data_IF_679443545914
#
_entry.id   IF_679443545914
#
_cell.length_a   1.000
_cell.length_b   1.000
_cell.length_c   1.000
_cell.angle_alpha   90.00
_cell.angle_beta   90.00
_cell.angle_gamma   90.00
#
_symmetry.space_group_name_H-M   'P 1'
#
loop_
_entity.id
_entity.type
_entity.pdbx_description
1 polymer ?
#
# COMPACT_ATOMS: atom_id res chain seq x y z
N UNK A 1 1.58 53.63 44.59
CA UNK A 1 0.63 53.28 45.30
C UNK A 1 -0.18 51.85 44.33
N UNK A 2 -0.91 51.00 44.54
CA UNK A 2 -1.43 49.64 45.07
C UNK A 2 -1.77 49.05 43.41
N UNK A 3 -1.01 48.05 42.44
CA UNK A 3 -1.81 46.54 42.94
C UNK A 3 -2.42 46.45 41.62
N UNK A 4 -2.48 44.76 40.74
CA UNK A 4 -2.38 43.05 41.43
C UNK A 4 -1.33 43.06 40.59
N UNK A 5 -0.54 41.61 40.76
CA UNK A 5 -0.69 41.12 41.64
C UNK A 5 -1.68 39.43 40.45
N UNK A 6 -1.44 38.80 39.60
CA UNK A 6 -1.77 38.02 39.14
C UNK A 6 -0.45 36.10 38.92
N UNK A 7 -1.40 35.68 39.72
CA UNK A 7 -0.11 34.14 39.83
C UNK A 7 -1.47 33.52 39.35
N UNK A 8 -1.10 32.64 38.31
CA UNK A 8 -1.42 30.94 37.77
C UNK A 8 -1.12 29.70 37.72
N UNK A 9 -0.92 29.56 38.70
CA UNK A 9 -1.22 27.74 38.57
C UNK A 9 -0.57 26.62 37.71
N UNK A 10 0.86 26.31 37.93
CA UNK A 10 1.18 24.93 37.38
C UNK A 10 -0.19 23.54 37.00
N UNK A 11 -0.83 23.82 36.02
CA UNK A 11 -1.12 22.41 35.69
C UNK A 11 -0.59 21.26 34.56
N UNK A 12 -0.63 20.47 35.59
CA UNK A 12 -0.51 18.85 34.73
C UNK A 12 -0.95 18.12 35.01
N UNK A 13 -0.77 18.06 33.64
CA UNK A 13 -1.77 17.11 32.60
C UNK A 13 -1.07 15.84 32.22
N UNK A 14 -1.22 14.62 32.83
CA UNK A 14 -1.21 13.36 32.39
C UNK A 14 -2.41 13.11 31.33
N UNK A 15 -1.37 12.70 30.11
CA UNK A 15 -2.23 12.11 29.04
C UNK A 15 -1.43 10.64 28.79
N UNK A 16 -2.09 9.82 29.32
CA UNK A 16 -2.54 8.86 28.94
C UNK A 16 -3.55 8.02 27.88
N UNK A 17 -2.76 8.24 26.64
CA UNK A 17 -4.02 7.81 25.67
C UNK A 17 -3.73 6.36 25.20
N UNK A 18 -4.35 5.59 25.95
CA UNK A 18 -4.76 3.95 25.14
C UNK A 18 -5.40 3.91 23.68
N UNK A 19 -4.22 3.91 22.82
CA UNK A 19 -4.52 3.54 21.49
C UNK A 19 -5.42 1.94 20.96
N UNK A 20 -6.55 2.46 21.12
CA UNK A 20 -7.29 0.71 20.27
C UNK A 20 -6.96 0.86 19.11
N UNK A 21 -5.98 -0.46 19.04
CA UNK A 21 -6.00 -1.09 17.61
C UNK A 21 -7.55 -1.39 17.43
N UNK A 22 -8.07 -1.25 16.63
CA UNK A 22 -9.10 -1.78 15.50
C UNK A 22 -8.22 -3.11 14.98
N UNK A 23 -8.48 -4.16 15.06
CA UNK A 23 -8.29 -5.27 14.13
C UNK A 23 -9.10 -5.61 13.04
N UNK A 24 -8.18 -4.75 12.33
CA UNK A 24 -8.20 -5.12 10.83
C UNK A 24 -8.43 -6.80 10.59
N UNK A 25 -9.54 -7.13 10.02
CA UNK A 25 -9.94 -8.74 9.91
C UNK A 25 -9.17 -9.97 8.83
N UNK A 26 -8.39 -9.98 9.11
CA UNK A 26 -7.73 -11.26 8.04
C UNK A 26 -8.67 -11.47 6.80
N UNK A 27 -8.01 -11.49 5.51
CA UNK A 27 -9.14 -11.92 4.73
C UNK A 27 -9.05 -13.68 5.13
N UNK A 28 -10.50 -14.04 4.91
CA UNK A 28 -11.20 -15.14 4.99
C UNK A 28 -10.69 -16.57 4.12
N UNK A 29 -9.84 -16.29 2.48
CA UNK A 29 -9.10 -16.92 2.13
C UNK A 29 -7.64 -16.92 2.61
N UNK A 30 -6.71 -16.13 3.12
CA UNK A 30 -5.97 -15.99 4.22
C UNK A 30 -6.03 -16.82 5.29
N UNK A 31 -7.48 -16.43 6.12
CA UNK A 31 -7.09 -16.82 7.30
C UNK A 31 -7.65 -18.05 6.85
N UNK A 32 -7.95 -18.87 6.23
CA UNK A 32 -8.30 -20.54 6.19
C UNK A 32 -6.70 -21.10 5.26
N UNK A 33 -5.73 -20.36 4.47
CA UNK A 33 -4.50 -20.72 4.41
C UNK A 33 -3.90 -20.68 5.66
N UNK A 34 -3.83 -19.77 6.47
CA UNK A 34 -2.95 -19.56 7.90
C UNK A 34 -3.37 -20.16 8.88
N UNK A 35 -4.59 -20.63 8.39
CA UNK A 35 -5.40 -21.89 9.09
C UNK A 35 -5.01 -22.98 8.61
N UNK A 36 -5.06 -23.71 7.87
CA UNK A 36 -4.08 -25.09 7.13
C UNK A 36 -2.76 -24.86 7.56
N UNK A 37 -2.30 -24.18 7.56
CA UNK A 37 -0.72 -23.72 8.13
C UNK A 37 -1.38 -24.22 9.88
N UNK A 38 -1.08 -25.34 10.12
CA UNK A 38 -1.12 -26.30 11.62
C UNK A 38 0.14 -25.62 11.92
N UNK A 39 -0.24 -24.38 12.85
CA UNK A 39 1.22 -23.84 13.43
C UNK A 39 1.18 -24.68 14.77
N UNK A 40 0.27 -24.87 15.38
CA UNK A 40 0.35 -25.47 16.55
C UNK A 40 0.75 -26.90 16.53
N UNK A 41 0.52 -27.79 15.70
CA UNK A 41 0.96 -29.10 15.46
C UNK A 41 2.82 -28.90 14.87
N UNK A 42 2.64 -27.93 14.11
CA UNK A 42 3.94 -27.39 13.74
C UNK A 42 5.53 -26.92 14.87
N UNK A 43 4.35 -26.05 16.07
CA UNK A 43 4.88 -25.76 17.11
C UNK A 43 5.15 -26.55 18.08
N UNK A 44 3.90 -27.25 17.81
CA UNK A 44 4.45 -28.41 19.08
C UNK A 44 5.61 -29.58 18.51
N UNK A 45 5.93 -29.82 17.55
CA UNK A 45 7.10 -30.33 16.83
C UNK A 45 8.05 -30.27 17.07
N UNK A 46 8.50 -28.72 17.22
CA UNK A 46 9.47 -27.70 16.91
C UNK A 46 9.92 -28.21 19.03
N UNK A 47 8.71 -27.97 19.36
CA UNK A 47 8.68 -28.58 21.67
C UNK A 47 9.10 -29.34 21.54
N UNK A 48 8.52 -30.52 21.29
CA UNK A 48 9.17 -31.81 21.03
C UNK A 48 10.30 -32.25 20.63
N UNK A 49 10.60 -31.49 19.30
CA UNK A 49 12.64 -31.62 19.10
C UNK A 49 13.23 -31.26 19.66
N UNK A 50 12.72 -29.72 20.30
CA UNK A 50 13.46 -29.30 21.62
C UNK A 50 13.41 -30.36 23.12
N UNK A 51 12.27 -30.94 23.09
CA UNK A 51 12.19 -31.55 24.71
C UNK A 51 12.76 -32.67 24.95
N UNK A 52 13.63 -32.80 23.75
CA UNK A 52 14.82 -34.44 23.78
C UNK A 52 16.07 -33.87 24.49
N UNK A 53 16.37 -33.15 24.95
CA UNK A 53 17.85 -32.47 25.47
C UNK A 53 17.57 -31.12 26.37
N UNK A 54 16.68 -30.74 26.98
CA UNK A 54 16.92 -29.93 28.57
C UNK A 54 15.88 -29.96 29.64
N UNK A 55 16.03 -29.98 30.86
CA UNK A 55 15.22 -29.69 32.12
C UNK A 55 14.39 -28.57 31.73
N UNK A 56 13.07 -29.26 33.18
CA UNK A 56 11.98 -28.64 33.79
C UNK A 56 12.70 -27.23 34.39
N UNK A 57 13.16 -25.99 33.78
CA UNK A 57 13.05 -24.68 34.39
C UNK A 57 11.97 -23.64 33.87
N UNK A 58 10.96 -23.55 34.79
CA UNK A 58 9.64 -22.78 34.21
C UNK A 58 9.81 -21.25 34.15
N UNK A 59 11.29 -20.38 34.44
CA UNK A 59 11.78 -19.10 33.86
C UNK A 59 12.73 -18.86 32.46
N UNK A 60 13.05 -19.78 32.24
CA UNK A 60 13.59 -19.97 31.02
C UNK A 60 12.35 -19.79 29.59
N UNK A 61 11.27 -20.53 30.29
CA UNK A 61 10.28 -20.48 29.04
C UNK A 61 9.85 -19.17 28.91
N UNK A 62 9.52 -18.37 29.77
CA UNK A 62 8.26 -17.39 29.27
C UNK A 62 9.52 -16.07 28.56
N UNK A 63 10.76 -16.24 28.50
CA UNK A 63 12.38 -15.40 27.75
C UNK A 63 11.87 -16.03 26.41
N UNK A 64 12.09 -17.77 26.56
CA UNK A 64 11.57 -18.54 24.84
C UNK A 64 10.69 -18.11 24.41
N UNK A 65 9.30 -17.71 24.92
CA UNK A 65 8.22 -17.92 24.36
C UNK A 65 7.96 -16.41 23.73
N UNK A 66 8.23 -15.08 24.79
CA UNK A 66 8.35 -13.77 24.22
C UNK A 66 9.30 -13.89 22.78
N UNK A 67 10.23 -14.77 23.03
CA UNK A 67 10.97 -14.31 21.65
C UNK A 67 10.37 -14.50 20.42
N UNK A 68 9.82 -15.87 20.74
CA UNK A 68 9.25 -16.52 19.77
C UNK A 68 8.10 -15.68 19.20
N UNK A 69 7.13 -15.44 20.34
CA UNK A 69 5.89 -14.46 19.46
C UNK A 69 6.76 -13.00 18.80
N UNK A 70 7.63 -12.82 19.67
CA UNK A 70 8.07 -11.64 18.40
C UNK A 70 8.27 -12.00 17.40
N UNK A 71 8.93 -12.93 17.19
CA UNK A 71 9.52 -13.61 15.65
C UNK A 71 8.39 -13.83 14.80
N UNK A 72 6.87 -14.11 15.51
CA UNK A 72 5.85 -14.83 15.08
C UNK A 72 5.13 -13.48 14.26
N UNK A 73 5.09 -12.11 15.17
CA UNK A 73 4.31 -11.14 14.92
C UNK A 73 5.18 -10.21 14.05
N UNK A 74 6.75 -10.07 13.84
CA UNK A 74 7.46 -9.74 13.27
C UNK A 74 7.09 -10.49 11.17
N UNK A 75 7.03 -11.52 11.67
CA UNK A 75 6.78 -12.36 9.95
C UNK A 75 5.72 -11.66 9.99
N UNK A 76 4.65 -11.80 10.64
CA UNK A 76 3.10 -11.86 10.33
C UNK A 76 3.18 -10.39 9.45
N UNK A 77 3.45 -8.90 10.26
CA UNK A 77 3.86 -7.82 10.18
C UNK A 77 4.41 -7.86 8.37
N UNK A 78 5.47 -8.14 8.26
CA UNK A 78 5.92 -7.87 7.08
C UNK A 78 5.12 -9.02 5.48
N UNK A 79 4.69 -9.77 6.33
CA UNK A 79 3.21 -10.37 5.55
C UNK A 79 2.29 -9.44 4.81
N UNK A 80 1.54 -8.67 6.32
CA UNK A 80 0.66 -7.74 5.97
C UNK A 80 1.22 -6.59 5.15
N UNK A 81 2.54 -6.23 5.34
CA UNK A 81 3.24 -5.39 4.77
C UNK A 81 3.03 -5.47 2.79
N UNK A 82 3.73 -6.65 2.44
CA UNK A 82 3.93 -7.50 1.06
C UNK A 82 2.50 -7.61 0.79
N UNK A 83 1.34 -7.43 1.33
CA UNK A 83 -0.12 -7.79 0.83
C UNK A 83 -0.83 -6.10 0.43
N UNK A 84 -0.07 -5.07 0.86
CA UNK A 84 -0.41 -3.18 0.37
C UNK A 84 0.32 -3.61 -0.75
N UNK A 85 -0.34 -3.53 -1.87
CA UNK A 85 -0.28 -3.13 -3.05
C UNK A 85 -0.78 -1.81 -3.72
N UNK A 86 0.14 -0.66 -4.37
CA UNK A 86 -0.09 0.08 -4.95
C UNK A 86 0.54 0.04 -6.45
N UNK A 87 -0.39 -0.19 -7.48
CA UNK A 87 -0.45 0.05 -9.02
C UNK A 87 -0.50 1.37 -9.09
N UNK A 88 0.56 1.77 -10.32
CA UNK A 88 0.60 2.75 -11.23
C UNK A 88 0.34 2.36 -12.58
N UNK A 89 -0.58 3.33 -13.17
CA UNK A 89 -0.45 2.95 -14.62
C UNK A 89 0.13 4.65 -15.34
N UNK A 90 1.34 3.91 -16.20
CA UNK A 90 2.07 5.40 -17.29
C UNK A 90 1.50 4.92 -18.03
N UNK A 91 0.66 6.02 -18.93
CA UNK A 91 1.10 5.98 -20.25
C UNK A 91 0.79 6.61 -21.04
N UNK A 92 1.69 6.86 -21.97
CA UNK A 92 1.51 7.95 -23.14
C UNK A 92 0.35 8.15 -23.91
N UNK A 93 -0.17 9.99 -23.65
CA UNK A 93 -1.36 10.08 -23.81
C UNK A 93 -1.17 11.24 -24.94
N UNK A 94 0.12 10.85 -25.81
CA UNK A 94 0.00 11.99 -27.20
C UNK A 94 -0.64 11.73 -28.25
N UNK A 95 -0.43 13.01 -29.29
CA UNK A 95 -1.67 12.55 -30.37
C UNK A 95 -1.22 11.33 -30.90
N UNK A 96 -0.42 10.71 -30.90
CA UNK A 96 0.23 9.61 -31.89
C UNK A 96 -0.48 8.63 -31.43
N UNK A 97 -1.18 7.95 -30.00
CA UNK A 97 -1.72 7.13 -29.49
C UNK A 97 -3.54 7.32 -29.68
N UNK A 98 -3.89 8.56 -30.48
CA UNK A 98 -5.27 8.77 -30.57
C UNK A 98 -5.91 7.69 -30.88
N UNK A 99 -5.74 6.93 -31.72
CA UNK A 99 -5.73 5.68 -32.20
C UNK A 99 -6.02 4.00 -31.42
N UNK A 100 -5.28 4.52 -30.46
CA UNK A 100 -4.67 2.96 -29.25
C UNK A 100 -5.41 3.89 -28.25
N UNK A 101 -5.31 4.47 -27.25
CA UNK A 101 -5.78 5.02 -26.59
C UNK A 101 -6.97 4.61 -25.49
N UNK A 102 -8.49 3.95 -26.48
CA UNK A 102 -8.93 3.96 -26.03
C UNK A 102 -9.15 2.00 -25.57
N UNK A 103 -8.18 1.55 -26.39
CA UNK A 103 -7.84 0.11 -26.11
C UNK A 103 -7.21 0.12 -24.80
N UNK A 104 -6.08 0.90 -24.68
CA UNK A 104 -5.02 1.21 -23.46
C UNK A 104 -6.18 1.42 -22.55
N UNK A 105 -6.74 2.67 -22.34
CA UNK A 105 -7.84 2.48 -21.52
C UNK A 105 -8.54 1.35 -20.57
N UNK A 106 -9.22 0.41 -21.44
CA UNK A 106 -10.19 -0.57 -21.31
C UNK A 106 -9.39 -1.71 -20.77
N UNK A 107 -7.88 -1.65 -21.46
CA UNK A 107 -6.96 -2.66 -21.14
C UNK A 107 -6.58 -2.68 -19.47
N UNK A 108 -6.27 -1.12 -19.35
CA UNK A 108 -6.19 -0.78 -17.69
C UNK A 108 -7.24 -1.02 -17.02
N UNK A 109 -8.54 -0.93 -17.31
CA UNK A 109 -9.68 -1.40 -16.59
C UNK A 109 -9.98 -2.30 -16.25
N UNK A 110 -9.61 -3.33 -17.16
CA UNK A 110 -9.66 -5.03 -17.14
C UNK A 110 -8.63 -5.50 -16.13
N UNK A 111 -8.19 -5.15 -16.09
CA UNK A 111 -6.37 -5.46 -15.24
C UNK A 111 -6.70 -4.89 -13.76
N UNK A 112 -7.19 -3.56 -13.61
CA UNK A 112 -7.73 -3.36 -12.51
C UNK A 112 -8.76 -4.28 -11.71
N UNK A 113 -9.35 -4.11 -12.59
CA UNK A 113 -10.92 -4.98 -12.10
C UNK A 113 -10.64 -6.73 -12.24
N UNK A 114 -9.61 -6.76 -12.52
CA UNK A 114 -9.34 -8.63 -12.79
C UNK A 114 -8.55 -8.79 -11.63
N UNK A 115 -7.39 -7.78 -10.85
CA UNK A 115 -6.62 -7.51 -9.51
C UNK A 115 -7.46 -7.61 -8.28
N UNK A 116 -8.47 -6.75 -8.54
CA UNK A 116 -9.74 -6.37 -7.39
C UNK A 116 -10.56 -8.25 -7.29
N UNK A 117 -10.84 -8.64 -8.20
CA UNK A 117 -11.85 -9.87 -8.21
C UNK A 117 -11.08 -10.71 -7.83
N UNK A 118 -9.32 -11.12 -8.12
CA UNK A 118 -8.89 -12.48 -8.29
C UNK A 118 -8.24 -12.03 -6.26
N UNK A 119 -7.80 -11.23 -5.92
CA UNK A 119 -7.00 -10.75 -4.59
C UNK A 119 -7.72 -10.21 -3.27
N UNK A 120 -8.84 -10.08 -3.05
CA UNK A 120 -9.66 -9.93 -2.10
C UNK A 120 -8.90 -9.83 -0.84
N UNK A 121 -7.66 -10.52 -1.03
CA UNK A 121 -6.73 -10.71 0.45
C UNK A 121 -5.64 -9.44 0.22
N UNK A 122 -5.95 -8.98 -0.86
CA UNK A 122 -5.25 -7.64 -1.13
C UNK A 122 -5.34 -5.92 -0.69
N UNK A 123 -4.68 -5.10 0.12
CA UNK A 123 -5.02 -3.93 0.27
C UNK A 123 -4.44 -3.13 -1.46
N UNK A 124 -5.41 -3.38 -2.21
CA UNK A 124 -4.49 -2.42 -3.44
C UNK A 124 -5.16 -1.45 -3.47
N UNK A 125 -4.47 -0.50 -4.23
CA UNK A 125 -4.43 0.77 -4.93
C UNK A 125 -4.33 1.04 -5.91
N UNK A 126 -4.67 1.88 -6.72
CA UNK A 126 -4.61 2.57 -8.24
C UNK A 126 -4.46 3.88 -8.39
N UNK A 127 -3.20 4.24 -9.37
CA UNK A 127 -2.99 5.29 -9.43
C UNK A 127 -2.73 5.46 -11.00
N UNK A 128 -3.07 6.70 -11.60
CA UNK A 128 -2.67 6.61 -12.60
C UNK A 128 -1.47 8.06 -12.96
N UNK A 129 -0.48 8.11 -13.80
CA UNK A 129 0.11 9.36 -14.62
C UNK A 129 0.01 9.12 -16.57
N UNK A 130 -0.08 9.85 -16.67
CA UNK A 130 -0.70 10.76 -17.72
C UNK A 130 0.72 11.14 -18.46
N UNK A 131 1.70 10.74 -19.71
CA UNK A 131 2.44 11.57 -20.08
C UNK A 131 2.03 12.33 -21.42
N UNK A 132 2.71 13.84 -21.82
CA UNK A 132 2.59 14.28 -23.42
C UNK A 132 3.85 14.75 -23.70
N UNK A 133 3.98 15.55 -24.71
CA UNK A 133 5.04 16.20 -25.24
C UNK A 133 5.59 17.64 -23.71
N UNK A 134 6.96 17.25 -24.63
CA UNK A 134 7.49 18.69 -23.33
C UNK A 134 6.57 20.18 -23.80
N UNK A 135 5.98 20.11 -25.09
CA UNK A 135 5.29 21.51 -25.46
C UNK A 135 4.02 21.95 -25.13
N UNK A 136 3.48 20.82 -24.01
CA UNK A 136 2.38 20.58 -23.36
C UNK A 136 2.02 21.17 -22.24
N UNK A 137 3.07 22.38 -21.50
CA UNK A 137 3.20 22.84 -20.35
C UNK A 137 2.43 22.09 -19.07
N UNK A 138 1.20 22.56 -18.31
CA UNK A 138 0.46 22.64 -17.96
C UNK A 138 -0.43 21.40 -17.85
N UNK A 139 -0.50 20.93 -19.32
CA UNK A 139 -1.14 19.74 -19.86
C UNK A 139 -0.29 18.55 -20.12
N UNK A 140 1.01 18.25 -19.75
CA UNK A 140 2.14 17.66 -19.94
C UNK A 140 2.21 16.48 -19.67
N UNK A 141 1.65 17.00 -17.63
CA UNK A 141 1.67 16.08 -17.00
C UNK A 141 -0.06 15.92 -16.68
N UNK A 142 -0.86 14.42 -16.22
CA UNK A 142 -1.70 14.19 -15.69
C UNK A 142 -1.72 13.15 -14.64
N UNK A 143 -2.10 13.60 -13.72
CA UNK A 143 -1.77 12.55 -12.36
C UNK A 143 -3.21 12.31 -11.61
N UNK A 144 -3.37 10.91 -10.77
CA UNK A 144 -4.23 10.36 -10.17
C UNK A 144 -3.95 9.83 -9.17
N UNK A 145 -3.64 10.50 -7.98
CA UNK A 145 -2.98 9.68 -6.86
C UNK A 145 -3.35 8.55 -6.33
N UNK A 146 -3.05 7.50 -5.40
CA UNK A 146 -3.51 6.40 -5.23
C UNK A 146 -4.84 6.01 -4.42
N UNK A 147 -5.30 5.75 -4.77
CA UNK A 147 -6.96 5.43 -4.50
C UNK A 147 -7.44 3.81 -4.65
N UNK A 148 -7.84 3.59 -3.31
CA UNK A 148 -8.62 1.99 -3.47
C UNK A 148 -10.58 1.99 -3.78
N UNK A 149 -10.58 3.34 -4.39
CA UNK A 149 -12.28 2.93 -4.91
C UNK A 149 -11.67 2.49 -6.60
N UNK A 150 -12.10 1.71 -6.74
CA UNK A 150 -11.98 1.49 -8.24
C UNK A 150 -12.71 2.04 -9.07
N UNK A 151 -14.56 2.41 -7.95
CA UNK A 151 -15.55 3.43 -9.00
C UNK A 151 -14.52 4.76 -9.85
N UNK A 152 -13.37 5.53 -8.69
CA UNK A 152 -13.68 6.84 -8.77
C UNK A 152 -11.91 6.96 -9.75
N UNK A 153 -11.43 5.80 -9.62
CA UNK A 153 -9.89 5.15 -10.72
C UNK A 153 -10.85 4.80 -11.89
N UNK A 154 -11.64 4.27 -11.91
CA UNK A 154 -12.47 4.42 -13.77
C UNK A 154 -13.24 5.31 -13.81
N UNK A 155 -13.71 6.08 -13.39
CA UNK A 155 -14.05 7.76 -13.90
C UNK A 155 -13.19 8.38 -14.40
N UNK A 156 -12.06 8.44 -13.49
CA UNK A 156 -10.82 9.09 -14.11
C UNK A 156 -10.47 8.47 -14.97
N UNK A 157 -9.89 7.48 -15.32
CA UNK A 157 -9.18 6.79 -16.62
C UNK A 157 -10.27 6.74 -17.73
N UNK A 158 -11.57 6.90 -17.50
CA UNK A 158 -12.29 6.81 -18.83
C UNK A 158 -12.29 8.09 -19.17
N UNK A 159 -12.13 9.16 -18.39
CA UNK A 159 -11.67 10.30 -19.29
C UNK A 159 -11.11 10.96 -19.37
N UNK A 160 -9.56 10.15 -19.80
CA UNK A 160 -8.47 10.45 -20.19
C UNK A 160 -8.14 10.47 -21.72
N UNK A 161 -7.69 11.29 -22.06
CA UNK A 161 -7.46 11.80 -23.94
C UNK A 161 -6.08 12.03 -24.28
N UNK A 162 -6.24 11.57 -25.31
CA UNK A 162 -5.20 12.04 -25.68
C UNK A 162 -4.83 13.33 -26.71
N UNK A 163 -3.58 14.17 -26.63
CA UNK A 163 -3.97 15.29 -27.03
C UNK A 163 -2.85 15.55 -28.40
N UNK A 164 -3.16 15.80 -29.08
CA UNK A 164 -2.24 16.42 -30.55
C UNK A 164 -1.84 17.66 -30.45
N UNK A 165 -0.66 17.87 -30.62
CA UNK A 165 0.25 18.62 -30.75
C UNK A 165 0.87 18.43 -32.14
N UNK A 166 1.96 19.28 -32.67
CA UNK A 166 3.36 19.74 -33.37
C UNK A 166 3.95 18.81 -32.84
N UNK A 167 4.83 18.16 -33.71
CA UNK A 167 5.74 17.11 -33.37
C UNK A 167 6.90 17.42 -32.54
N UNK A 168 6.60 16.81 -31.37
CA UNK A 168 7.87 17.58 -30.02
C UNK A 168 8.21 15.88 -29.78
N UNK A 169 9.41 15.92 -28.79
CA UNK A 169 9.68 14.97 -27.96
C UNK A 169 8.67 14.77 -27.40
N UNK A 170 7.96 13.64 -26.98
CA UNK A 170 7.36 12.81 -26.11
C UNK A 170 8.22 13.20 -24.56
N UNK A 171 7.54 13.69 -23.36
CA UNK A 171 8.10 13.47 -21.61
C UNK A 171 8.16 11.82 -21.26
N UNK A 172 8.66 10.99 -21.83
CA UNK A 172 8.55 10.24 -21.11
C UNK A 172 9.38 9.60 -19.51
N UNK A 173 10.68 10.28 -19.40
CA UNK A 173 10.96 10.66 -17.98
C UNK A 173 10.34 11.31 -17.41
N UNK A 174 9.61 12.51 -17.68
CA UNK A 174 8.90 13.61 -16.88
C UNK A 174 8.02 12.63 -16.45
N UNK A 175 6.77 11.65 -17.33
CA UNK A 175 5.94 11.03 -16.72
C UNK A 175 6.44 9.91 -15.54
N UNK A 176 7.35 9.33 -15.97
CA UNK A 176 7.84 8.06 -14.81
C UNK A 176 8.63 8.90 -13.46
N UNK A 177 9.27 9.89 -13.79
CA UNK A 177 9.57 11.06 -12.54
C UNK A 177 8.49 11.46 -11.91
N UNK A 178 7.59 11.91 -11.99
CA UNK A 178 6.19 12.42 -11.80
C UNK A 178 5.90 10.94 -11.22
N UNK A 179 5.58 9.74 -11.44
CA UNK A 179 5.23 8.87 -11.00
C UNK A 179 5.80 8.12 -9.54
N UNK A 180 7.09 8.32 -10.36
CA UNK A 180 7.97 7.99 -8.61
C UNK A 180 8.32 8.79 -7.14
N UNK A 181 7.86 10.44 -7.58
CA UNK A 181 8.07 11.11 -6.44
C UNK A 181 7.13 12.04 -6.37
N UNK A 182 5.92 12.08 -7.61
CA UNK A 182 4.86 13.20 -6.78
C UNK A 182 3.69 11.69 -6.73
N UNK A 183 3.48 10.80 -6.77
CA UNK A 183 2.81 9.90 -6.13
C UNK A 183 2.83 9.62 -4.59
N UNK A 184 1.99 9.33 -3.85
CA UNK A 184 1.98 8.77 -2.51
C UNK A 184 1.72 7.66 -2.05
N UNK A 185 3.19 7.54 -2.77
CA UNK A 185 3.24 5.58 -2.50
C UNK A 185 3.33 5.02 -0.41
N UNK A 186 2.24 4.51 -0.38
CA UNK A 186 2.71 3.46 0.72
C UNK A 186 4.14 2.85 0.83
N UNK A 187 4.22 2.19 1.99
CA UNK A 187 5.21 1.13 2.44
C UNK A 187 4.24 -0.39 2.04
N UNK A 188 5.37 -1.15 1.10
CA UNK A 188 4.30 -2.06 0.18
C UNK A 188 5.17 -2.57 -0.74
N UNK A 189 4.15 -3.50 -1.53
CA UNK A 189 4.61 -3.89 -3.02
C UNK A 189 4.38 -2.76 -3.84
N UNK A 190 5.39 -2.48 -4.73
CA UNK A 190 5.17 -1.26 -5.77
C UNK A 190 5.69 -1.82 -7.16
N UNK A 191 4.09 -1.24 -7.75
CA UNK A 191 4.50 -1.25 -9.38
C UNK A 191 4.08 -0.75 -9.96
N UNK A 192 4.63 -0.44 -11.05
CA UNK A 192 4.61 0.82 -12.06
C UNK A 192 4.42 -0.20 -13.62
N UNK A 193 3.46 0.36 -13.95
CA UNK A 193 2.51 -0.66 -15.65
C UNK A 193 2.94 0.75 -16.82
N UNK A 194 4.00 0.85 -17.33
CA UNK A 194 4.28 1.88 -18.38
C UNK A 194 3.67 1.41 -19.43
N UNK A 195 3.00 2.32 -20.31
CA UNK A 195 2.02 1.82 -21.16
C UNK A 195 2.30 2.83 -22.41
#
# INVERSE_FOLDING_TARGET
MSKDSDIETKTSVSTNSSTTFTAVSLPSSLESELAKLDFDERLNRYVKELGESYPSDTVSNTKATTLRKNAIDAVLSNIKQSMMIDLCFVLDCTGSMKSHIAAAKDSILQVAKHIQQTNPGFNTQFGFCGYRDFCNGDQRLQLFDFSNSYKKFTEYVSAVQSISNKDGAEDVFGGLNAAVNEMSWRNGTRIILHI
#
